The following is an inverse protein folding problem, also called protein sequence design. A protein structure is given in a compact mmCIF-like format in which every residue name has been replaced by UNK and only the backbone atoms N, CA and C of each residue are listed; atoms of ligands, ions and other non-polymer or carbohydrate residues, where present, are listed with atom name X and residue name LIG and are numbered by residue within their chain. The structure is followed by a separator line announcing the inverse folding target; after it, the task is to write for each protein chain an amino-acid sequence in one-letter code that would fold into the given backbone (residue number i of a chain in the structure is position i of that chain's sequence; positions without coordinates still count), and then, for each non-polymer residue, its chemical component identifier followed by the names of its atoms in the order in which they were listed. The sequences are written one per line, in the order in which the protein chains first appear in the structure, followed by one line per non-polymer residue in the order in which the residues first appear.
data_IF_293756303684
#
_entry.id   IF_293756303684
#
_cell.length_a   1.000
_cell.length_b   1.000
_cell.length_c   1.000
_cell.angle_alpha   90.00
_cell.angle_beta   90.00
_cell.angle_gamma   90.00
#
_symmetry.space_group_name_H-M   'P 1'
#
loop_
_entity.id
_entity.type
_entity.pdbx_description
1 polymer ?
#
# COMPACT_ATOMS: atom_id res chain seq x y z
N UNK A 1 -2.11 -5.95 2.74
CA UNK A 1 -1.46 -6.15 0.81
C UNK A 1 -3.16 -5.73 -0.07
N UNK A 2 -2.87 -5.00 -0.40
CA UNK A 2 -3.84 -4.45 -1.81
C UNK A 2 -4.32 -5.90 -2.41
N UNK A 3 -5.05 -5.75 -3.43
CA UNK A 3 -5.63 -6.81 -4.35
C UNK A 3 -5.03 -6.77 -5.20
N UNK A 4 -3.89 -7.93 -5.94
CA UNK A 4 -3.41 -8.14 -7.01
C UNK A 4 -3.56 -7.15 -8.35
N UNK A 5 -5.20 -6.97 -8.71
CA UNK A 5 -5.31 -6.30 -9.74
C UNK A 5 -5.85 -4.70 -9.69
N UNK A 6 -5.21 -4.48 -8.57
CA UNK A 6 -5.38 -2.91 -8.04
C UNK A 6 -3.86 -2.41 -7.96
N UNK A 7 -2.52 -3.46 -8.08
CA UNK A 7 -1.06 -3.17 -8.10
C UNK A 7 -0.89 -2.74 -9.49
N UNK A 8 -1.38 -3.44 -10.42
CA UNK A 8 -0.61 -2.74 -11.81
C UNK A 8 -1.58 -3.78 -13.05
N UNK A 9 -0.82 -3.87 -14.09
CA UNK A 9 -1.60 -4.63 -15.44
C UNK A 9 -1.45 -6.06 -15.38
N UNK A 10 -2.52 -6.66 -15.12
CA UNK A 10 -2.57 -8.20 -14.70
C UNK A 10 -2.01 -9.15 -15.88
N UNK A 11 -1.95 -8.42 -17.24
CA UNK A 11 -1.34 -9.54 -18.45
C UNK A 11 -0.69 -8.14 -19.19
N UNK A 12 -0.19 -9.03 -20.39
CA UNK A 12 1.26 -8.22 -21.02
C UNK A 12 0.88 -7.32 -22.07
N UNK A 13 -0.76 -7.67 -22.62
CA UNK A 13 -1.84 -7.24 -23.61
C UNK A 13 -2.03 -5.70 -22.70
N UNK A 14 -2.65 -5.48 -21.59
CA UNK A 14 -2.75 -4.58 -20.32
C UNK A 14 -1.61 -3.52 -20.19
N UNK A 15 -0.68 -4.22 -20.27
CA UNK A 15 0.42 -3.16 -20.14
C UNK A 15 0.64 -2.76 -21.52
N UNK A 16 1.14 -3.67 -22.71
CA UNK A 16 1.12 -2.72 -23.87
C UNK A 16 0.05 -1.92 -25.05
N UNK A 17 -1.11 -2.21 -24.25
CA UNK A 17 -2.13 -1.20 -24.44
C UNK A 17 -1.92 0.51 -23.69
N UNK A 18 -1.31 0.40 -22.91
CA UNK A 18 -0.93 1.31 -22.45
C UNK A 18 0.34 1.67 -22.41
N UNK A 19 1.47 1.08 -23.27
CA UNK A 19 2.92 0.84 -22.70
C UNK A 19 3.67 2.84 -22.41
N UNK A 20 3.49 3.49 -23.37
CA UNK A 20 3.85 4.81 -23.38
C UNK A 20 3.62 4.74 -21.68
N UNK A 21 2.55 5.21 -20.91
CA UNK A 21 2.11 5.86 -19.54
C UNK A 21 3.04 4.92 -18.63
N UNK A 22 3.17 3.95 -19.41
CA UNK A 22 4.22 2.90 -17.81
C UNK A 22 5.21 3.37 -17.88
N UNK A 23 5.91 3.20 -19.44
CA UNK A 23 7.41 3.46 -19.32
C UNK A 23 7.96 4.73 -18.72
N UNK A 24 7.15 5.77 -18.96
CA UNK A 24 7.37 7.05 -18.24
C UNK A 24 7.18 6.81 -17.27
N UNK A 25 6.26 6.03 -15.93
CA UNK A 25 6.16 6.11 -14.76
C UNK A 25 7.13 5.23 -14.46
N UNK A 26 7.87 4.50 -14.82
CA UNK A 26 9.52 3.85 -14.35
C UNK A 26 10.18 4.66 -14.15
N UNK A 27 10.42 5.75 -15.59
CA UNK A 27 11.25 6.77 -15.56
C UNK A 27 11.21 8.05 -14.39
N UNK A 28 9.82 8.45 -14.59
CA UNK A 28 9.55 9.20 -13.86
C UNK A 28 9.35 9.41 -11.98
N UNK A 29 8.64 7.92 -12.03
CA UNK A 29 8.59 7.66 -10.31
C UNK A 29 9.51 6.80 -9.50
N UNK A 30 10.34 6.10 -10.62
CA UNK A 30 11.30 4.97 -10.57
C UNK A 30 12.92 4.98 -10.50
N UNK A 31 12.98 6.01 -11.48
CA UNK A 31 14.24 6.73 -12.12
C UNK A 31 14.76 4.90 -12.57
N UNK A 32 14.04 3.92 -13.51
CA UNK A 32 14.18 3.01 -14.25
C UNK A 32 13.95 2.74 -15.68
N UNK A 33 15.00 2.63 -16.47
CA UNK A 33 14.86 2.73 -17.87
C UNK A 33 14.68 1.56 -18.42
N UNK A 34 13.29 1.63 -19.10
CA UNK A 34 12.18 0.31 -19.79
C UNK A 34 12.95 -0.14 -20.65
N UNK A 35 14.21 0.11 -21.17
CA UNK A 35 14.70 -0.14 -22.33
C UNK A 35 15.38 -1.17 -21.74
N UNK A 36 16.21 -1.40 -20.70
CA UNK A 36 16.97 -2.36 -20.47
C UNK A 36 15.96 -3.23 -19.32
N UNK A 37 14.79 -3.86 -19.99
CA UNK A 37 13.82 -4.46 -18.68
C UNK A 37 12.85 -5.15 -20.18
N UNK A 38 12.96 -6.39 -19.54
CA UNK A 38 11.92 -7.48 -20.32
C UNK A 38 10.40 -6.99 -19.77
N UNK A 39 9.47 -7.07 -20.57
CA UNK A 39 8.52 -6.69 -20.03
C UNK A 39 7.64 -7.47 -18.87
N UNK A 40 8.31 -8.54 -18.76
CA UNK A 40 7.53 -9.21 -17.20
C UNK A 40 8.26 -8.27 -15.85
N UNK A 41 9.49 -8.35 -16.08
CA UNK A 41 10.27 -7.30 -15.58
C UNK A 41 9.51 -5.62 -14.67
N UNK A 42 9.19 -4.96 -16.13
CA UNK A 42 8.40 -3.76 -16.02
C UNK A 42 6.99 -3.94 -15.13
N UNK A 43 6.33 -5.10 -15.41
CA UNK A 43 5.29 -4.82 -14.73
C UNK A 43 5.38 -5.41 -13.19
N UNK A 44 6.55 -6.38 -13.05
CA UNK A 44 6.69 -6.37 -11.64
C UNK A 44 7.13 -5.31 -10.68
N UNK A 45 8.25 -4.81 -11.32
CA UNK A 45 8.51 -3.27 -11.08
C UNK A 45 7.04 -2.30 -10.64
N UNK A 46 6.45 -1.88 -11.88
CA UNK A 46 5.08 -1.45 -11.48
C UNK A 46 4.27 -1.76 -10.45
N UNK A 47 3.98 -3.00 -9.93
CA UNK A 47 3.48 -3.49 -9.32
C UNK A 47 3.55 -3.42 -8.12
N UNK A 48 5.62 -3.88 -7.67
CA UNK A 48 5.97 -3.99 -6.29
C UNK A 48 5.82 -2.24 -6.03
N UNK A 49 6.01 -1.07 -6.75
CA UNK A 49 5.95 0.12 -6.72
C UNK A 49 4.14 0.60 -6.09
N UNK A 50 3.47 0.40 -7.06
CA UNK A 50 1.59 0.20 -6.19
C UNK A 50 1.92 -0.27 -5.17
N UNK A 51 2.47 -1.39 -4.54
CA UNK A 51 2.45 -1.93 -3.29
C UNK A 51 2.75 -1.28 -2.29
N UNK A 52 4.38 -1.15 -2.03
CA UNK A 52 4.78 -0.38 -1.66
C UNK A 52 3.88 1.54 -1.46
N UNK A 53 3.99 2.19 -2.32
CA UNK A 53 2.55 3.48 -2.04
C UNK A 53 1.89 3.15 -1.47
N UNK A 54 0.95 2.01 -1.28
CA UNK A 54 -0.28 1.63 -0.79
C UNK A 54 -0.16 1.63 0.66
N UNK A 55 1.13 0.67 0.73
CA UNK A 55 1.30 0.20 2.23
C UNK A 55 1.75 2.19 3.21
N UNK A 56 2.31 2.39 2.55
CA UNK A 56 3.17 3.74 2.99
C UNK A 56 1.94 4.84 3.02
N UNK A 57 0.71 4.49 2.12
CA UNK A 57 -0.84 5.51 2.60
C UNK A 57 -1.63 4.34 3.74
N UNK A 58 -1.48 3.72 4.02
CA UNK A 58 -1.36 2.68 5.46
C UNK A 58 -1.17 3.40 6.74
N UNK A 59 0.03 3.27 6.20
CA UNK A 59 1.19 3.59 7.20
C UNK A 59 0.56 5.19 8.20
N UNK A 60 0.29 6.31 7.16
CA UNK A 60 0.14 7.43 7.31
C UNK A 60 -1.17 7.26 7.91
N UNK A 61 -2.04 6.97 7.07
CA UNK A 61 -3.40 6.72 7.68
C UNK A 61 -3.51 5.94 9.36
N UNK A 62 -3.10 5.14 9.07
CA UNK A 62 -3.34 4.75 10.79
C UNK A 62 -2.34 5.44 11.61
N UNK A 63 -1.46 5.87 11.84
CA UNK A 63 -0.82 7.27 12.22
C UNK A 63 -1.74 8.48 12.36
N UNK A 64 -2.26 8.92 11.62
CA UNK A 64 -3.02 9.90 11.86
C UNK A 64 -4.67 9.71 12.71
N UNK A 65 -5.07 8.49 12.21
CA UNK A 65 -6.49 7.48 13.13
C UNK A 65 -6.04 7.37 14.67
N UNK A 66 -4.83 7.25 15.12
CA UNK A 66 -3.78 6.93 16.06
C UNK A 66 -4.20 5.37 16.37
N UNK A 67 -4.18 4.86 14.92
CA UNK A 67 -3.72 3.31 15.01
C UNK A 67 -2.60 2.85 14.94
N UNK A 68 -2.21 1.47 15.46
CA UNK A 68 -1.23 0.68 15.15
C UNK A 68 -0.75 0.38 14.09
N UNK A 69 0.38 0.00 13.42
CA UNK A 69 0.28 -0.29 12.18
C UNK A 69 -0.14 -2.12 11.83
N UNK A 70 -0.92 -2.87 12.85
CA UNK A 70 -1.76 -3.60 11.78
C UNK A 70 -3.18 -2.78 11.92
N UNK A 71 -3.52 -1.72 11.75
CA UNK A 71 -4.81 -1.40 12.06
C UNK A 71 -5.42 -1.34 12.71
N UNK A 72 -5.02 -1.30 14.24
CA UNK A 72 -5.91 -1.35 15.66
C UNK A 72 -5.64 -0.21 15.97
N UNK A 73 -6.62 0.51 16.76
CA UNK A 73 -6.80 1.99 17.34
C UNK A 73 -5.86 1.65 18.83
N UNK A 74 -5.50 1.96 18.85
CA UNK A 74 -4.33 2.47 20.30
C UNK A 74 -4.82 2.59 21.30
N UNK A 75 -5.16 2.11 23.10
CA UNK A 75 -5.62 2.36 23.77
C UNK A 75 -5.48 3.57 24.15
N UNK A 76 -4.85 4.42 23.67
CA UNK A 76 -4.88 5.98 23.89
C UNK A 76 -5.48 6.45 23.09
N UNK A 77 -5.47 6.48 22.06
CA UNK A 77 -6.74 6.75 21.28
C UNK A 77 -8.48 6.49 21.64
N UNK A 78 -8.53 5.35 21.95
CA UNK A 78 -9.53 5.08 22.27
C UNK A 78 -10.55 5.76 24.01
N UNK A 79 -9.28 5.60 24.62
CA UNK A 79 -9.55 6.71 25.89
C UNK A 79 -9.53 8.37 25.57
N UNK A 80 -9.01 8.75 24.61
CA UNK A 80 -9.42 10.05 24.10
C UNK A 80 -10.46 9.97 23.63
N UNK A 81 -11.09 9.30 22.79
CA UNK A 81 -12.47 9.19 22.16
C UNK A 81 -13.78 8.82 23.08
N UNK A 82 -13.50 8.62 24.04
CA UNK A 82 -14.09 7.53 25.20
C UNK A 82 -14.93 6.37 24.49
N UNK A 83 -14.24 6.04 24.04
CA UNK A 83 -14.13 4.58 23.55
C UNK A 83 -13.67 3.38 24.46
N UNK A 84 -13.07 3.74 25.64
CA UNK A 84 -12.32 2.66 26.09
C UNK A 84 -13.33 2.07 27.27
N UNK A 85 -13.83 1.29 26.97
CA UNK A 85 -15.32 -0.07 27.33
C UNK A 85 -14.36 -0.81 28.08
N UNK A 86 -14.34 -1.60 29.53
CA UNK A 86 -13.28 -2.32 29.63
C UNK A 86 -13.56 -3.78 28.38
N UNK A 87 -14.01 -3.82 28.19
CA UNK A 87 -13.94 -5.02 27.55
C UNK A 87 -13.67 -4.92 26.27
N UNK A 88 -13.38 -3.69 25.37
CA UNK A 88 -12.87 -3.23 24.46
C UNK A 88 -11.64 -3.50 24.51
N UNK A 89 -11.34 -3.11 25.77
CA UNK A 89 -9.61 -2.86 26.14
C UNK A 89 -9.28 -4.12 26.37
N UNK A 90 -9.77 -5.05 26.85
CA UNK A 90 -9.32 -6.62 27.20
C UNK A 90 -8.81 -7.17 25.40
N UNK A 91 -10.02 -6.87 24.68
CA UNK A 91 -9.59 -7.36 23.42
C UNK A 91 -8.13 -6.81 22.56
N UNK A 92 -8.45 -5.15 22.47
CA UNK A 92 -7.44 -4.50 22.14
C UNK A 92 -6.03 -5.17 22.18
N UNK A 93 -5.68 -4.75 24.08
CA UNK A 93 -4.52 -4.44 24.71
C UNK A 93 -3.33 -5.85 23.77
N UNK A 94 -4.00 -7.03 23.46
CA UNK A 94 -3.05 -8.07 23.24
C UNK A 94 -2.57 -7.85 21.88
N UNK A 95 -2.92 -6.80 21.04
CA UNK A 95 -2.63 -6.10 19.83
C UNK A 95 -1.67 -5.17 19.67
N UNK A 96 -1.81 -4.59 20.78
CA UNK A 96 -0.95 -3.14 20.65
C UNK A 96 0.63 -3.18 20.06
#
# INVERSE_FOLDING_TARGET
RQPYRAAGPVTAEEYLSRQERYDKQLVDKMGLDPQEMSLKEKMAKQRAYREDQYEKLLDAVYFRRGWNKNGIPTIEHLKKIGMDLPELIEVVKPLQ
#
